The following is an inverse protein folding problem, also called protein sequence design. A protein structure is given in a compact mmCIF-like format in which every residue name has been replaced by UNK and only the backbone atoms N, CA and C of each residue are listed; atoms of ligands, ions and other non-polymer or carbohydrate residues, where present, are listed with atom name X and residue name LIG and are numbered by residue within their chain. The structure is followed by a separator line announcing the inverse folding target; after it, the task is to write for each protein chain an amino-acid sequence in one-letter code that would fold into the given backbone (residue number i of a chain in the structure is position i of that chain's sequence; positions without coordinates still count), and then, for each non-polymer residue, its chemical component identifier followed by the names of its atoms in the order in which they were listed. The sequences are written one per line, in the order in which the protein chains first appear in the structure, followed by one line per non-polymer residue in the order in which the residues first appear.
data_IF_442789572062
#
_entry.id   IF_442789572062
#
_cell.length_a   1.000
_cell.length_b   1.000
_cell.length_c   1.000
_cell.angle_alpha   90.00
_cell.angle_beta   90.00
_cell.angle_gamma   90.00
#
_symmetry.space_group_name_H-M   'P 1'
#
loop_
_entity.id
_entity.type
_entity.pdbx_description
1 polymer ?
#
# COMPACT_ATOMS: atom_id res chain seq x y z
N UNK A 1 -22.04 13.09 -14.47
CA UNK A 1 -22.94 12.15 -13.64
C UNK A 1 -22.78 10.60 -14.09
N UNK A 2 -23.53 10.58 -15.40
CA UNK A 2 -23.82 9.38 -16.00
C UNK A 2 -22.48 8.62 -16.44
N UNK A 3 -21.61 9.80 -16.83
CA UNK A 3 -20.01 8.66 -17.21
C UNK A 3 -19.63 8.11 -15.70
N UNK A 4 -19.19 8.78 -14.84
CA UNK A 4 -19.13 8.45 -13.19
C UNK A 4 -19.65 6.70 -13.02
N UNK A 5 -20.98 6.66 -13.45
CA UNK A 5 -21.51 5.55 -12.93
C UNK A 5 -21.38 4.46 -13.70
N UNK A 6 -21.11 4.61 -15.36
CA UNK A 6 -20.30 3.65 -16.31
C UNK A 6 -18.80 3.14 -15.63
N UNK A 7 -18.09 4.06 -15.10
CA UNK A 7 -16.95 3.87 -14.60
C UNK A 7 -16.68 3.37 -13.40
N UNK A 8 -17.43 3.27 -12.11
CA UNK A 8 -17.80 2.58 -11.21
C UNK A 8 -18.55 1.38 -11.53
N UNK A 9 -19.40 0.99 -12.42
CA UNK A 9 -19.61 -0.71 -13.10
C UNK A 9 -18.75 -1.12 -13.61
N UNK A 10 -17.54 -0.47 -14.73
CA UNK A 10 -16.28 -0.94 -15.37
C UNK A 10 -15.76 -1.70 -14.13
N UNK A 11 -15.40 -0.84 -12.84
CA UNK A 11 -14.53 -0.86 -11.54
C UNK A 11 -15.07 -2.34 -11.27
N UNK A 12 -16.18 -1.98 -10.48
CA UNK A 12 -16.85 -3.20 -9.52
C UNK A 12 -16.73 -4.69 -10.69
N UNK A 13 -17.39 -4.61 -12.06
CA UNK A 13 -17.42 -6.03 -13.13
C UNK A 13 -15.78 -6.51 -12.75
N UNK A 14 -14.58 -5.33 -12.97
CA UNK A 14 -13.47 -6.42 -12.90
C UNK A 14 -13.11 -6.65 -11.55
N UNK A 15 -13.20 -5.60 -10.45
CA UNK A 15 -12.68 -6.47 -8.76
C UNK A 15 -14.05 -7.93 -9.03
N UNK A 16 -14.75 -7.82 -9.33
CA UNK A 16 -15.71 -9.24 -9.52
C UNK A 16 -15.55 -10.55 -10.02
N UNK A 17 -14.46 -10.28 -11.32
CA UNK A 17 -13.92 -10.87 -11.99
C UNK A 17 -12.70 -11.38 -11.30
N UNK A 18 -12.10 -10.24 -11.02
CA UNK A 18 -10.51 -10.62 -10.17
C UNK A 18 -11.08 -11.31 -8.72
N UNK A 19 -12.17 -11.39 -8.48
CA UNK A 19 -12.48 -12.22 -7.13
C UNK A 19 -12.59 -13.43 -7.79
N UNK A 20 -13.60 -13.89 -8.89
CA UNK A 20 -13.41 -14.60 -9.56
C UNK A 20 -12.16 -15.38 -9.65
N UNK A 21 -11.50 -14.61 -10.23
CA UNK A 21 -9.95 -15.41 -10.79
C UNK A 21 -9.39 -15.76 -9.22
N UNK A 22 -9.43 -15.01 -8.13
CA UNK A 22 -8.71 -15.55 -7.10
C UNK A 22 -9.47 -16.47 -6.30
N UNK A 23 -11.09 -16.83 -6.60
CA UNK A 23 -11.65 -17.81 -6.54
C UNK A 23 -11.01 -19.61 -6.95
N UNK A 24 -10.17 -19.12 -8.30
CA UNK A 24 -9.88 -20.59 -8.92
C UNK A 24 -8.47 -21.11 -8.35
N UNK A 25 -8.11 -20.20 -7.61
CA UNK A 25 -6.54 -20.77 -7.02
C UNK A 25 -6.74 -21.96 -5.91
N UNK A 26 -6.38 -23.03 -6.65
CA UNK A 26 -6.21 -24.70 -5.50
C UNK A 26 -5.44 -24.46 -4.33
N UNK A 27 -6.08 -24.21 -2.90
CA UNK A 27 -5.38 -24.23 -1.98
C UNK A 27 -5.10 -25.79 -1.59
N UNK A 28 -3.50 -25.90 -1.59
CA UNK A 28 -2.74 -26.97 -0.56
C UNK A 28 -3.07 -26.86 0.67
N UNK A 29 -3.57 -27.58 1.13
CA UNK A 29 -3.63 -27.87 2.69
C UNK A 29 -2.23 -27.92 3.29
N UNK A 30 -1.29 -27.58 2.84
CA UNK A 30 0.34 -28.00 3.40
C UNK A 30 0.62 -26.59 3.79
N UNK A 31 0.71 -26.12 5.14
CA UNK A 31 1.61 -25.12 5.60
C UNK A 31 1.32 -24.05 5.36
N UNK A 32 0.11 -23.25 5.19
CA UNK A 32 0.10 -21.88 5.50
C UNK A 32 -0.72 -21.47 6.32
N UNK A 33 -0.89 -20.55 7.13
CA UNK A 33 -1.55 -20.20 8.30
C UNK A 33 -2.87 -19.70 7.53
N UNK A 34 -2.66 -18.61 6.74
CA UNK A 34 -3.37 -18.09 5.81
C UNK A 34 -2.75 -18.48 4.51
N UNK A 35 -3.84 -18.82 3.54
CA UNK A 35 -4.11 -19.06 2.24
C UNK A 35 -3.52 -18.31 0.86
N UNK A 36 -2.73 -18.84 0.14
CA UNK A 36 -2.35 -17.93 -0.90
C UNK A 36 -3.88 -17.09 -1.78
N UNK A 37 -4.86 -17.40 -1.26
CA UNK A 37 -5.86 -16.60 -1.77
C UNK A 37 -6.55 -15.20 -1.09
N UNK A 38 -5.54 -15.13 0.51
CA UNK A 38 -6.00 -13.74 0.81
C UNK A 38 -5.66 -12.74 0.49
N UNK A 39 -4.38 -12.43 0.21
CA UNK A 39 -4.12 -11.14 -0.69
C UNK A 39 -4.58 -10.53 -1.89
N UNK A 40 -5.21 -11.67 -2.91
CA UNK A 40 -5.76 -11.20 -4.35
C UNK A 40 -7.29 -11.17 -3.50
N UNK A 41 -7.74 -11.85 -2.66
CA UNK A 41 -8.97 -11.69 -1.76
C UNK A 41 -9.21 -10.39 -1.42
N UNK A 42 -8.51 -9.83 -0.65
CA UNK A 42 -8.55 -8.85 0.06
C UNK A 42 -8.23 -7.02 -1.11
N UNK A 43 -7.43 -7.62 -1.79
CA UNK A 43 -7.60 -6.62 -2.80
C UNK A 43 -8.97 -6.48 -4.43
N UNK A 44 -9.02 -7.60 -4.10
CA UNK A 44 -10.49 -7.78 -5.14
C UNK A 44 -11.64 -7.03 -4.17
N UNK A 45 -11.61 -7.17 -2.88
CA UNK A 45 -12.80 -6.37 -2.31
C UNK A 45 -12.78 -5.37 -2.29
N UNK A 46 -11.38 -4.62 -1.79
CA UNK A 46 -10.72 -3.17 -1.67
C UNK A 46 -11.62 -2.82 -3.36
N UNK A 47 -10.94 -3.12 -4.58
CA UNK A 47 -11.32 -2.74 -5.46
C UNK A 47 -12.88 -2.47 -5.33
N UNK A 48 -13.54 -3.56 -5.61
CA UNK A 48 -15.16 -4.05 -5.39
C UNK A 48 -15.89 -2.83 -4.76
N UNK A 49 -15.25 -2.44 -3.16
CA UNK A 49 -16.13 -1.44 -2.42
C UNK A 49 -15.63 0.06 -3.08
N UNK A 50 -14.60 0.03 -3.53
CA UNK A 50 -13.89 1.47 -4.04
C UNK A 50 -15.29 1.88 -5.34
N UNK A 51 -15.43 0.82 -6.11
CA UNK A 51 -16.76 1.24 -6.99
C UNK A 51 -17.96 1.09 -7.01
N UNK A 52 -18.43 0.74 -5.62
CA UNK A 52 -19.60 0.74 -5.17
C UNK A 52 -20.03 2.05 -4.41
N UNK A 53 -18.24 2.63 -3.54
CA UNK A 53 -18.37 3.92 -3.23
C UNK A 53 -18.81 4.70 -4.01
N UNK A 54 -18.15 4.58 -5.07
CA UNK A 54 -18.44 5.58 -6.21
C UNK A 54 -19.42 5.25 -6.97
N UNK A 55 -20.30 4.52 -7.67
CA UNK A 55 -21.87 4.27 -7.75
C UNK A 55 -22.99 4.92 -7.07
N UNK A 56 -22.51 5.04 -5.51
CA UNK A 56 -23.43 5.26 -4.71
C UNK A 56 -22.98 6.83 -4.04
N UNK A 57 -22.06 7.03 -3.98
CA UNK A 57 -21.43 8.43 -3.92
C UNK A 57 -22.34 9.15 -4.93
N UNK A 58 -22.99 10.42 -4.36
CA UNK A 58 -23.09 11.76 -4.86
C UNK A 58 -22.35 12.41 -6.03
N UNK A 59 -22.41 12.39 -7.10
CA UNK A 59 -20.76 12.07 -7.61
C UNK A 59 -20.57 13.88 -7.36
N UNK A 60 -19.69 14.02 -7.27
CA UNK A 60 -18.48 15.53 -7.20
C UNK A 60 -18.93 16.27 -8.20
N UNK A 61 -19.11 17.17 -8.38
CA UNK A 61 -19.17 18.28 -9.68
C UNK A 61 -17.69 18.07 -9.88
N UNK A 62 -17.73 18.14 -11.18
CA UNK A 62 -16.32 18.23 -11.83
C UNK A 62 -15.59 19.55 -11.37
N UNK A 63 -14.40 19.04 -10.63
CA UNK A 63 -13.66 20.09 -10.27
C UNK A 63 -13.03 20.35 -11.42
N UNK A 64 -12.79 21.69 -11.95
CA UNK A 64 -12.23 22.10 -13.19
C UNK A 64 -10.45 22.07 -12.67
N UNK A 65 -10.35 20.91 -12.95
CA UNK A 65 -8.85 20.10 -13.06
C UNK A 65 -8.16 21.33 -13.93
N UNK A 66 -7.84 22.52 -13.46
CA UNK A 66 -6.66 23.24 -13.98
C UNK A 66 -5.38 22.20 -14.42
N UNK A 67 -5.00 22.18 -15.67
CA UNK A 67 -3.75 21.18 -15.72
C UNK A 67 -2.54 21.53 -15.11
N UNK A 68 -2.38 21.16 -13.95
CA UNK A 68 -1.34 21.68 -12.67
C UNK A 68 -0.31 20.92 -13.48
N UNK A 69 0.48 21.64 -14.75
CA UNK A 69 1.70 21.26 -14.91
C UNK A 69 2.76 20.99 -13.59
N UNK A 70 2.75 19.91 -12.80
CA UNK A 70 3.24 19.20 -11.78
C UNK A 70 4.63 19.13 -12.87
N UNK A 71 5.41 19.79 -12.06
CA UNK A 71 6.92 19.78 -12.51
C UNK A 71 7.32 18.65 -11.63
N UNK A 72 8.27 17.92 -12.95
CA UNK A 72 9.31 16.71 -12.35
C UNK A 72 10.26 16.85 -11.66
N UNK A 73 10.32 16.76 -10.71
CA UNK A 73 11.59 17.29 -9.18
C UNK A 73 12.26 16.19 -9.98
N UNK A 74 13.27 16.21 -10.51
CA UNK A 74 13.76 14.97 -10.95
C UNK A 74 15.12 14.83 -9.33
N UNK A 75 15.40 15.64 -8.67
CA UNK A 75 15.98 15.56 -7.43
C UNK A 75 15.09 14.56 -6.53
N UNK A 76 14.04 14.75 -6.52
CA UNK A 76 13.16 13.94 -5.31
C UNK A 76 13.38 12.43 -5.80
N UNK A 77 12.86 12.34 -7.15
CA UNK A 77 13.36 11.38 -7.84
C UNK A 77 14.63 10.48 -7.86
N UNK A 78 15.79 11.35 -7.85
CA UNK A 78 17.33 10.46 -7.37
C UNK A 78 17.22 10.42 -6.10
N UNK A 79 16.48 11.27 -5.34
CA UNK A 79 16.90 10.51 -4.06
C UNK A 79 15.99 9.55 -3.17
N UNK A 80 14.85 9.33 -3.87
CA UNK A 80 13.98 8.31 -3.42
C UNK A 80 14.63 7.05 -4.20
N UNK A 81 15.61 7.04 -4.84
CA UNK A 81 16.05 6.25 -5.36
C UNK A 81 16.99 5.23 -4.76
N UNK A 82 17.87 6.68 -4.55
CA UNK A 82 19.14 6.14 -3.34
C UNK A 82 18.54 5.92 -1.78
N UNK A 83 17.31 6.45 -1.61
CA UNK A 83 16.83 6.06 -0.52
C UNK A 83 16.40 4.50 -0.56
N UNK A 84 15.90 4.19 -1.38
CA UNK A 84 15.04 2.41 -1.81
C UNK A 84 16.49 1.52 -2.10
N UNK A 85 17.63 2.06 -2.66
CA UNK A 85 18.68 1.55 -2.37
C UNK A 85 19.86 1.31 -1.22
N UNK A 86 19.52 2.28 -0.29
CA UNK A 86 19.97 2.11 0.70
C UNK A 86 18.95 1.26 1.92
N UNK A 87 17.93 1.13 1.58
CA UNK A 87 16.56 0.36 2.95
C UNK A 87 17.00 -1.05 1.51
N UNK A 88 17.54 -1.35 0.90
CA UNK A 88 17.68 -2.97 0.44
C UNK A 88 19.04 -3.20 1.17
N UNK A 89 19.77 -2.56 0.89
CA UNK A 89 21.10 -2.92 1.22
C UNK A 89 21.26 -2.90 2.81
N UNK A 90 20.48 -1.94 3.75
CA UNK A 90 20.83 -2.11 4.89
C UNK A 90 19.77 -3.20 5.57
N UNK A 91 18.27 -3.52 4.83
CA UNK A 91 17.02 -4.19 5.19
C UNK A 91 17.84 -5.65 5.96
N UNK A 92 18.66 -6.26 5.15
CA UNK A 92 19.07 -7.72 6.24
C UNK A 92 19.43 -7.55 7.56
N UNK A 93 20.52 -6.28 8.04
CA UNK A 93 21.00 -5.75 9.19
C UNK A 93 20.34 -5.11 10.14
N UNK A 94 18.97 -4.66 9.69
CA UNK A 94 18.36 -3.32 10.36
C UNK A 94 16.91 -4.48 11.29
N UNK A 95 16.69 -5.35 10.23
CA UNK A 95 15.01 -5.95 10.21
C UNK A 95 14.10 -4.82 9.52
N UNK A 96 13.23 -5.61 9.57
CA UNK A 96 12.17 -4.96 8.67
C UNK A 96 11.62 -3.55 9.30
N UNK A 97 11.73 -3.60 10.98
CA UNK A 97 10.62 -2.82 11.56
C UNK A 97 11.57 -1.52 11.51
N UNK A 98 12.97 -0.91 11.43
CA UNK A 98 13.91 -0.39 11.77
C UNK A 98 13.98 0.39 9.73
N UNK A 99 14.12 -0.44 9.40
CA UNK A 99 14.45 -0.42 7.75
C UNK A 99 13.36 0.52 7.34
N UNK A 100 12.46 -0.14 7.19
CA UNK A 100 11.28 0.49 6.60
C UNK A 100 10.17 1.70 7.02
N UNK A 101 10.47 1.64 8.55
CA UNK A 101 9.90 3.23 9.50
C UNK A 101 10.86 4.46 9.15
N UNK A 102 12.29 3.98 8.99
CA UNK A 102 13.54 4.77 8.17
C UNK A 102 13.08 5.75 6.66
N UNK A 103 12.51 4.46 5.86
CA UNK A 103 12.17 4.61 4.36
C UNK A 103 11.40 5.75 4.47
N UNK A 104 9.85 5.03 5.44
CA UNK A 104 8.59 5.99 5.71
C UNK A 104 8.98 7.18 5.77
N UNK A 105 9.66 7.12 7.11
CA UNK A 105 10.02 8.77 7.58
C UNK A 105 10.42 9.58 6.54
N UNK A 106 11.74 9.19 5.72
CA UNK A 106 12.94 9.78 5.42
C UNK A 106 12.00 9.98 3.68
N UNK A 107 11.63 9.09 3.29
CA UNK A 107 11.23 9.49 1.93
C UNK A 107 9.72 10.32 1.82
N UNK A 108 8.86 10.48 2.86
CA UNK A 108 8.02 11.39 3.72
C UNK A 108 8.58 13.20 3.19
N UNK A 109 10.10 13.08 4.03
CA UNK A 109 10.78 14.34 4.04
C UNK A 109 11.49 14.92 2.61
N UNK A 110 11.84 13.44 1.74
CA UNK A 110 12.09 13.87 0.44
C UNK A 110 11.03 14.12 -0.47
N UNK A 111 9.82 13.52 -0.64
CA UNK A 111 8.45 14.14 -1.36
C UNK A 111 8.18 15.50 -0.54
N UNK A 112 8.68 16.19 0.33
CA UNK A 112 8.38 18.21 0.36
C UNK A 112 7.24 18.14 1.96
N UNK A 113 7.12 17.31 2.53
CA UNK A 113 6.53 17.17 3.85
C UNK A 113 7.60 17.82 4.81
N UNK A 114 8.31 18.85 4.51
CA UNK A 114 9.43 19.25 5.98
C UNK A 114 9.00 20.43 7.12
N UNK A 115 7.40 20.17 7.13
CA UNK A 115 7.29 20.44 8.46
C UNK A 115 6.70 19.64 9.28
N UNK A 116 6.60 18.95 9.27
CA UNK A 116 5.96 17.64 10.51
C UNK A 116 6.84 16.44 10.82
N UNK A 117 8.19 16.45 10.88
CA UNK A 117 9.24 15.43 11.26
C UNK A 117 8.43 14.42 12.02
N UNK A 118 8.15 14.86 12.89
CA UNK A 118 7.25 14.10 14.54
C UNK A 118 6.20 13.00 13.92
N UNK A 119 5.57 13.95 13.26
CA UNK A 119 4.07 13.43 12.80
C UNK A 119 4.06 12.12 11.78
N UNK A 120 5.23 12.68 10.83
CA UNK A 120 5.83 11.53 9.76
C UNK A 120 6.76 10.19 10.48
N UNK A 121 7.15 10.54 10.90
CA UNK A 121 7.94 9.25 12.05
C UNK A 121 6.95 8.93 13.20
N UNK A 122 5.58 8.99 13.87
CA UNK A 122 4.68 8.54 14.09
C UNK A 122 3.96 7.81 13.15
N UNK A 123 3.74 8.18 12.22
CA UNK A 123 3.01 7.40 11.06
C UNK A 123 3.87 6.23 10.63
N UNK A 124 5.08 6.61 10.22
CA UNK A 124 5.71 5.53 9.71
C UNK A 124 6.06 4.63 10.75
N UNK A 125 6.12 4.73 12.20
CA UNK A 125 6.38 3.77 13.45
C UNK A 125 5.22 3.12 13.46
N UNK A 126 3.81 3.59 13.02
CA UNK A 126 2.59 3.22 13.21
C UNK A 126 1.95 1.80 12.08
N UNK A 127 2.59 3.03 10.74
CA UNK A 127 2.42 2.09 9.92
C UNK A 127 3.15 0.86 9.53
N UNK A 128 4.84 0.97 9.89
CA UNK A 128 5.44 -0.27 9.58
C UNK A 128 5.14 -1.34 10.62
N UNK A 129 4.55 -1.02 11.88
CA UNK A 129 4.15 -1.52 13.29
C UNK A 129 2.91 -2.85 12.76
N UNK A 130 1.86 -1.78 12.10
CA UNK A 130 0.29 -2.17 12.30
C UNK A 130 0.96 -3.53 10.73
N UNK A 131 1.76 -2.86 9.90
CA UNK A 131 2.01 -4.29 9.08
C UNK A 131 2.75 -5.52 9.17
N UNK A 132 3.57 -4.97 10.25
CA UNK A 132 4.02 -6.38 10.81
C UNK A 132 3.50 -7.12 11.62
N UNK A 133 2.55 -6.84 12.42
CA UNK A 133 1.43 -7.38 13.07
C UNK A 133 0.74 -8.19 12.27
N UNK A 134 0.41 -7.46 11.23
CA UNK A 134 -0.59 -8.04 10.03
C UNK A 134 0.09 -9.14 9.60
N UNK A 135 1.29 -9.27 8.98
CA UNK A 135 2.03 -10.21 8.88
C UNK A 135 2.61 -11.54 9.47
N UNK A 136 2.90 -11.10 10.75
CA UNK A 136 2.92 -12.25 12.15
C UNK A 136 2.18 -13.02 12.38
N UNK A 137 0.91 -11.73 12.58
CA UNK A 137 -0.05 -13.05 13.46
C UNK A 137 -1.33 -13.38 12.34
N UNK A 138 -1.12 -12.86 11.43
CA UNK A 138 -2.32 -13.15 10.83
C UNK A 138 -1.71 -13.89 9.21
N UNK A 139 -0.76 -13.89 8.55
CA UNK A 139 0.25 -14.32 7.65
C UNK A 139 0.88 -15.70 7.96
N UNK A 140 1.00 -15.35 9.44
CA UNK A 140 2.72 -16.37 9.90
C UNK A 140 3.87 -16.03 9.34
N UNK A 141 3.77 -15.08 8.88
CA UNK A 141 5.28 -14.60 7.77
C UNK A 141 6.33 -14.09 8.90
N UNK A 142 7.37 -14.74 9.46
CA UNK A 142 8.58 -13.88 9.74
C UNK A 142 9.13 -13.20 9.07
N UNK A 143 9.31 -11.68 9.48
CA UNK A 143 9.82 -10.69 8.72
C UNK A 143 11.47 -10.57 9.32
N UNK A 144 12.03 -10.28 8.84
CA UNK A 144 13.60 -10.08 9.12
C UNK A 144 13.28 -9.26 10.70
N UNK A 145 13.74 -9.12 11.66
CA UNK A 145 13.53 -8.92 13.10
C UNK A 145 14.94 -7.77 13.67
N UNK A 146 16.23 -8.19 12.54
CA UNK A 146 17.46 -7.29 12.59
C UNK A 146 18.24 -7.31 14.14
N UNK A 147 18.34 -6.50 14.73
CA UNK A 147 19.25 -6.42 15.96
C UNK A 147 18.00 -6.50 16.94
N UNK A 148 17.23 -5.92 16.71
CA UNK A 148 15.81 -5.68 17.94
C UNK A 148 14.79 -7.00 18.15
N UNK A 149 15.08 -7.74 19.40
CA UNK A 149 14.50 -8.91 19.62
C UNK A 149 13.10 -9.10 20.23
N UNK A 150 12.14 -9.07 19.35
CA UNK A 150 10.97 -8.90 19.16
C UNK A 150 10.07 -9.64 17.99
#
# INVERSE_FOLDING_TARGET
MRAIRWVALVIIAFGLAYLWGASLIRESTTYAAVGPRFIPSAIGIGVTLSGLWLFLAPGAPPEAESPQLVSLDWLSIGLMFVLVVAYIAVFRVLGYLLATTLLLWLGAQVLGDRGHLIRDGVIAVALTAGIYLVFSQLLGINLPQGPLPF
#
